data_IF_535429537155
#
_entry.id   IF_535429537155
#
_cell.length_a   1.000
_cell.length_b   1.000
_cell.length_c   1.000
_cell.angle_alpha   90.00
_cell.angle_beta   90.00
_cell.angle_gamma   90.00
#
_symmetry.space_group_name_H-M   'P 1'
#
loop_
_entity.id
_entity.type
_entity.pdbx_description
1 polymer ?
#
# COMPACT_ATOMS: atom_id res chain seq x y z
N UNK A 1 6.20 -16.75 29.27
CA UNK A 1 6.45 -17.40 28.22
C UNK A 1 6.93 -15.87 27.22
N UNK A 2 8.36 -16.09 26.37
CA UNK A 2 8.29 -14.78 25.52
C UNK A 2 7.83 -15.12 24.59
N UNK A 3 7.12 -14.38 24.03
CA UNK A 3 6.05 -14.27 23.15
C UNK A 3 6.35 -14.52 21.79
N UNK A 4 6.81 -15.25 20.31
CA UNK A 4 6.88 -15.65 19.29
C UNK A 4 6.22 -14.64 18.05
N UNK A 5 7.06 -13.36 17.45
CA UNK A 5 6.42 -13.02 16.68
C UNK A 5 6.78 -13.89 15.20
N UNK A 6 7.16 -15.23 15.07
CA UNK A 6 7.32 -15.63 13.76
C UNK A 6 5.02 -16.63 13.81
N UNK A 7 4.55 -16.46 15.29
CA UNK A 7 3.35 -16.68 15.26
C UNK A 7 1.99 -15.82 14.95
N UNK A 8 2.64 -14.75 14.01
CA UNK A 8 1.84 -13.50 13.68
C UNK A 8 1.14 -14.10 12.46
N UNK A 9 -0.52 -13.41 12.74
CA UNK A 9 -1.39 -13.26 11.67
C UNK A 9 -1.99 -12.23 11.38
N UNK A 10 -2.42 -12.27 10.25
CA UNK A 10 -3.59 -10.83 10.41
C UNK A 10 -4.39 -11.30 9.21
N UNK A 11 -5.79 -11.29 10.08
CA UNK A 11 -6.98 -11.00 9.53
C UNK A 11 -7.57 -9.45 8.89
N UNK A 12 -8.01 -9.36 7.46
CA UNK A 12 -8.47 -8.23 7.56
C UNK A 12 -9.73 -8.14 6.83
N UNK A 13 -11.02 -7.24 6.76
CA UNK A 13 -12.18 -7.28 5.99
C UNK A 13 -12.96 -6.33 6.10
N UNK A 14 -13.48 -5.65 5.00
CA UNK A 14 -14.03 -4.58 4.73
C UNK A 14 -15.02 -4.21 5.89
N UNK A 15 -15.41 -3.12 6.71
CA UNK A 15 -16.78 -2.91 7.31
C UNK A 15 -18.20 -2.67 5.86
N UNK A 16 -18.99 -2.97 6.86
CA UNK A 16 -21.00 -2.38 6.22
C UNK A 16 -20.78 -1.29 6.86
N UNK A 17 -20.04 -0.47 7.73
CA UNK A 17 -20.52 0.87 8.34
C UNK A 17 -19.51 1.41 9.20
N UNK A 18 -19.44 2.45 9.60
CA UNK A 18 -18.46 3.24 10.43
C UNK A 18 -18.57 2.86 11.85
N UNK A 19 -17.81 2.50 12.25
CA UNK A 19 -17.97 2.04 14.07
C UNK A 19 -18.48 0.63 14.05
N UNK A 20 -18.81 -0.17 13.04
CA UNK A 20 -19.40 -1.39 13.12
C UNK A 20 -18.11 -2.48 12.71
N UNK A 21 -17.58 -3.13 13.83
CA UNK A 21 -16.62 -3.74 13.11
C UNK A 21 -16.91 -5.26 12.90
N UNK A 22 -16.17 -5.77 11.32
CA UNK A 22 -15.89 -6.67 10.76
C UNK A 22 -16.01 -8.14 11.80
N UNK A 23 -16.12 -9.25 11.67
CA UNK A 23 -15.47 -10.13 12.33
C UNK A 23 -14.50 -11.28 10.81
N UNK A 24 -13.85 -10.33 10.86
CA UNK A 24 -12.92 -11.41 10.02
C UNK A 24 -12.65 -13.08 10.40
N UNK A 25 -12.98 -14.13 9.27
CA UNK A 25 -12.44 -15.45 9.80
C UNK A 25 -11.16 -15.62 9.72
N UNK A 26 -10.20 -16.89 9.84
CA UNK A 26 -8.99 -16.95 9.28
C UNK A 26 -9.11 -18.32 8.36
N UNK A 27 -10.44 -18.61 7.68
CA UNK A 27 -10.14 -19.66 6.57
C UNK A 27 -10.74 -18.47 5.41
N UNK A 28 -11.37 -17.36 5.50
CA UNK A 28 -11.87 -16.51 4.79
C UNK A 28 -11.39 -15.27 4.35
N UNK A 29 -10.82 -14.94 5.45
CA UNK A 29 -9.84 -13.46 5.02
C UNK A 29 -8.32 -13.36 6.24
N UNK A 30 -7.90 -14.55 6.23
CA UNK A 30 -6.35 -14.32 6.32
C UNK A 30 -5.34 -13.72 5.00
N UNK A 31 -4.21 -13.14 5.82
CA UNK A 31 -3.29 -11.95 4.75
C UNK A 31 -2.65 -12.89 4.88
N UNK A 32 -1.71 -13.22 3.47
CA UNK A 32 -0.26 -13.77 3.92
C UNK A 32 0.37 -12.36 3.61
N UNK A 33 1.21 -12.25 5.18
CA UNK A 33 2.33 -11.26 5.13
C UNK A 33 3.79 -11.45 5.05
N UNK A 34 4.77 -11.20 4.33
CA UNK A 34 6.30 -11.41 4.47
C UNK A 34 6.55 -10.89 5.95
N UNK A 35 6.25 -9.58 5.95
CA UNK A 35 6.50 -8.37 7.27
C UNK A 35 4.85 -8.00 8.27
N UNK A 36 5.27 -8.29 9.17
CA UNK A 36 3.97 -7.58 9.80
C UNK A 36 4.65 -6.66 10.76
N UNK A 37 3.88 -5.19 11.19
CA UNK A 37 4.36 -4.70 12.72
C UNK A 37 3.38 -3.67 13.32
N UNK A 38 2.60 -4.63 14.02
CA UNK A 38 1.71 -4.16 14.82
C UNK A 38 2.13 -2.86 15.86
N UNK A 39 2.17 -1.85 15.79
CA UNK A 39 2.10 -0.82 17.28
C UNK A 39 1.19 -0.32 17.80
N UNK A 40 1.30 -0.88 19.65
CA UNK A 40 0.14 -1.41 20.15
C UNK A 40 -0.46 -0.53 20.84
N UNK A 41 0.23 0.55 20.28
CA UNK A 41 -0.39 2.03 21.13
C UNK A 41 0.33 3.26 20.22
N UNK A 42 -0.01 3.99 19.71
CA UNK A 42 0.18 5.07 19.60
C UNK A 42 -0.59 6.66 20.11
N UNK A 43 0.01 7.45 20.83
CA UNK A 43 -0.73 8.66 21.33
C UNK A 43 -0.35 9.76 21.69
N UNK A 44 -0.88 11.10 21.94
CA UNK A 44 0.08 12.21 22.04
C UNK A 44 -0.28 12.23 23.75
N UNK A 45 0.66 12.94 24.05
CA UNK A 45 1.07 13.52 25.80
C UNK A 45 0.98 14.56 26.23
N UNK A 46 0.16 15.22 27.10
CA UNK A 46 -0.01 16.49 27.38
C UNK A 46 0.57 16.08 28.77
N UNK A 47 1.32 17.35 28.72
CA UNK A 47 1.92 17.91 30.35
C UNK A 47 1.50 17.96 31.75
N UNK A 48 1.37 18.18 32.25
CA UNK A 48 0.27 18.68 33.32
C UNK A 48 0.89 19.64 33.95
N UNK A 49 1.07 20.73 33.76
CA UNK A 49 2.31 21.61 34.09
C UNK A 49 1.57 22.70 36.05
N UNK A 50 2.08 21.39 36.88
CA UNK A 50 1.36 21.97 37.90
C UNK A 50 2.08 23.17 38.44
N UNK A 51 1.50 23.74 39.44
CA UNK A 51 2.23 24.69 40.44
C UNK A 51 2.40 23.89 41.46
N UNK A 52 3.77 24.02 41.94
CA UNK A 52 4.18 22.85 43.25
C UNK A 52 5.26 23.87 43.81
N UNK A 53 5.32 23.81 44.89
CA UNK A 53 6.75 24.62 45.75
C UNK A 53 8.14 23.38 45.87
N UNK A 54 8.25 22.15 45.37
CA UNK A 54 9.29 21.98 44.87
C UNK A 54 9.13 21.21 43.26
N UNK A 55 10.65 21.08 42.71
CA UNK A 55 11.48 20.47 41.61
C UNK A 55 10.75 19.54 41.35
N UNK A 56 10.71 18.51 40.06
CA UNK A 56 10.32 17.59 39.60
C UNK A 56 9.14 17.28 38.52
N UNK A 57 9.25 16.24 37.38
CA UNK A 57 8.09 16.02 36.95
C UNK A 57 6.81 16.00 37.44
N UNK A 58 5.78 16.59 36.60
CA UNK A 58 4.68 16.70 37.00
C UNK A 58 3.54 15.23 36.33
N UNK A 59 4.46 14.65 35.80
CA UNK A 59 3.60 13.38 34.83
C UNK A 59 3.43 14.19 33.66
N UNK A 60 2.47 13.49 32.94
CA UNK A 60 1.53 13.53 31.42
C UNK A 60 0.59 12.80 30.97
N UNK A 61 -0.74 13.12 30.69
CA UNK A 61 -2.16 12.96 29.88
C UNK A 61 -2.09 12.07 28.62
N UNK A 62 -2.54 10.62 28.49
CA UNK A 62 -2.50 10.43 27.29
C UNK A 62 -3.66 10.72 26.57
N UNK A 63 -3.68 11.10 25.58
CA UNK A 63 -4.73 11.66 24.43
C UNK A 63 -4.60 11.11 23.21
N UNK A 64 -6.13 11.37 22.10
CA UNK A 64 -5.43 10.70 20.84
C UNK A 64 -5.09 9.05 20.69
N UNK A 65 -5.40 8.14 21.40
CA UNK A 65 -5.26 6.67 21.36
C UNK A 65 -5.24 6.17 20.30
N UNK A 66 -4.64 5.61 18.89
CA UNK A 66 -4.56 4.93 18.04
C UNK A 66 -3.89 4.10 17.62
N UNK A 67 -4.08 3.12 16.72
CA UNK A 67 -3.09 1.89 16.18
C UNK A 67 -2.71 2.17 14.91
N UNK A 68 -1.43 1.33 14.51
CA UNK A 68 -0.86 1.58 13.62
C UNK A 68 -0.31 0.16 13.33
N UNK A 69 -0.32 0.18 12.03
CA UNK A 69 -0.28 -1.41 11.49
C UNK A 69 0.27 -1.61 10.35
N UNK A 70 1.64 -2.03 10.05
CA UNK A 70 2.42 -1.79 8.84
C UNK A 70 2.69 -3.16 8.17
N UNK A 71 2.31 -3.58 7.01
CA UNK A 71 2.46 -4.54 6.34
C UNK A 71 2.86 -5.07 5.13
N UNK A 72 3.28 -6.17 4.37
CA UNK A 72 3.80 -6.29 3.20
C UNK A 72 3.19 -7.28 2.81
N UNK A 73 3.03 -7.37 1.81
CA UNK A 73 2.46 -8.41 0.74
C UNK A 73 3.08 -8.59 -0.53
N UNK A 74 2.70 -9.77 -0.84
CA UNK A 74 3.52 -10.14 -2.29
C UNK A 74 2.26 -10.03 -3.46
N UNK A 75 3.03 -9.21 -4.83
CA UNK A 75 1.82 -9.22 -5.70
C UNK A 75 1.71 -10.14 -6.26
N UNK A 76 0.82 -10.76 -6.71
CA UNK A 76 0.22 -11.84 -7.51
C UNK A 76 -1.03 -11.39 -8.12
N UNK A 77 -1.30 -12.38 -9.19
CA UNK A 77 -3.19 -12.25 -9.31
C UNK A 77 -3.49 -13.56 -8.33
N UNK A 78 -4.75 -13.66 -8.73
CA UNK A 78 -5.81 -14.39 -8.02
C UNK A 78 -5.80 -16.04 -8.55
N UNK A 79 -5.35 -16.36 -9.54
CA UNK A 79 -5.35 -17.62 -10.50
C UNK A 79 -6.19 -17.40 -11.29
N UNK A 80 -7.37 -16.86 -11.01
CA UNK A 80 -8.40 -16.78 -11.92
C UNK A 80 -8.47 -15.38 -12.79
N UNK A 81 -8.95 -15.81 -13.95
CA UNK A 81 -9.05 -14.45 -14.44
C UNK A 81 -10.59 -13.71 -13.91
N UNK A 82 -11.16 -12.82 -13.60
CA UNK A 82 -11.82 -11.82 -13.38
C UNK A 82 -12.66 -12.34 -11.80
N UNK A 83 -11.73 -12.90 -10.96
CA UNK A 83 -11.55 -13.13 -9.85
C UNK A 83 -10.43 -12.12 -8.82
N UNK A 84 -11.33 -11.60 -7.56
CA UNK A 84 -10.76 -10.73 -6.75
C UNK A 84 -9.73 -11.12 -5.85
N UNK A 85 -8.46 -10.44 -6.31
CA UNK A 85 -7.20 -11.02 -5.40
C UNK A 85 -7.29 -10.65 -3.89
N UNK A 86 -6.56 -12.30 -3.10
CA UNK A 86 -6.97 -11.80 -1.58
C UNK A 86 -6.57 -10.44 -0.66
N UNK A 87 -5.53 -9.67 -1.73
CA UNK A 87 -5.74 -8.47 -0.31
C UNK A 87 -6.18 -7.12 -1.28
N UNK A 88 -7.11 -7.49 -1.89
CA UNK A 88 -8.34 -6.47 -2.42
C UNK A 88 -8.70 -5.74 -1.04
N UNK A 89 -9.33 -6.25 -0.12
CA UNK A 89 -9.69 -5.39 1.22
C UNK A 89 -8.54 -4.19 1.77
N UNK A 90 -7.34 -4.87 1.59
CA UNK A 90 -6.76 -3.85 2.21
C UNK A 90 -6.38 -2.51 1.16
N UNK A 91 -6.62 -2.94 -0.33
CA UNK A 91 -6.54 -1.50 -0.74
C UNK A 91 -7.47 -0.78 -0.88
N UNK A 92 -8.79 -1.47 -0.55
CA UNK A 92 -9.55 -0.59 -0.37
C UNK A 92 -9.92 0.60 0.09
N UNK A 93 -9.44 -0.31 1.63
CA UNK A 93 -8.96 0.62 2.51
C UNK A 93 -8.00 1.76 2.59
N UNK A 94 -7.16 1.45 1.11
CA UNK A 94 -6.13 2.29 0.38
C UNK A 94 -6.68 3.48 -0.24
N UNK A 95 -8.00 3.36 -0.44
CA UNK A 95 -8.82 4.40 -1.37
C UNK A 95 -8.90 4.03 -3.03
N UNK A 96 -9.14 2.69 -2.93
CA UNK A 96 -9.03 2.25 -4.45
C UNK A 96 -11.00 1.54 -4.51
N UNK A 97 -11.18 1.60 -5.67
CA UNK A 97 -12.88 1.11 -6.04
C UNK A 97 -12.50 -0.19 -6.65
N UNK A 98 -13.27 -1.37 -6.16
CA UNK A 98 -13.03 -2.69 -6.77
C UNK A 98 -13.95 -2.91 -7.88
N UNK A 99 -13.84 -3.06 -8.92
CA UNK A 99 -14.67 -3.78 -9.93
C UNK A 99 -14.39 -4.77 -10.71
N UNK A 100 -14.67 -5.62 -10.06
CA UNK A 100 -15.26 -7.02 -10.78
C UNK A 100 -15.76 -7.34 -12.36
N UNK A 101 -15.09 -7.42 -13.62
CA UNK A 101 -15.51 -8.27 -14.62
C UNK A 101 -15.46 -9.56 -14.66
N UNK A 102 -16.46 -10.23 -14.39
CA UNK A 102 -16.06 -11.91 -14.26
C UNK A 102 -15.69 -12.44 -15.35
N UNK A 103 -14.52 -13.31 -15.09
CA UNK A 103 -13.74 -14.04 -16.52
C UNK A 103 -13.03 -13.20 -17.24
N UNK A 104 -12.91 -11.93 -16.64
CA UNK A 104 -11.95 -11.24 -17.50
C UNK A 104 -10.67 -10.09 -17.26
N UNK A 105 -11.24 -9.80 -15.90
CA UNK A 105 -10.30 -9.10 -14.85
C UNK A 105 -11.20 -8.35 -13.58
N UNK A 106 -10.35 -7.54 -12.73
CA UNK A 106 -10.67 -6.97 -11.76
C UNK A 106 -9.41 -5.64 -11.50
N UNK A 107 -10.62 -4.28 -11.27
CA UNK A 107 -10.16 -2.96 -11.64
C UNK A 107 -10.13 -2.59 -10.09
N UNK A 108 -9.11 -2.00 -10.17
CA UNK A 108 -8.78 -0.71 -9.00
C UNK A 108 -8.40 0.65 -8.97
N UNK A 109 -9.60 1.51 -9.38
CA UNK A 109 -9.41 2.61 -9.35
C UNK A 109 -9.25 3.14 -8.15
N UNK A 110 -8.85 4.70 -7.98
CA UNK A 110 -8.50 5.89 -7.03
C UNK A 110 -9.89 6.40 -6.72
N UNK A 111 -10.58 6.46 -5.82
CA UNK A 111 -11.47 7.57 -5.27
C UNK A 111 -11.33 8.51 -4.51
N UNK A 112 -11.81 9.70 -4.37
CA UNK A 112 -11.79 10.98 -3.19
C UNK A 112 -12.79 10.72 -2.17
N UNK A 113 -13.61 9.47 -2.34
CA UNK A 113 -14.55 9.50 -1.21
C UNK A 113 -15.31 8.97 -1.21
N UNK A 114 -16.27 8.08 -0.17
CA UNK A 114 -16.80 6.54 0.28
C UNK A 114 -15.75 5.63 0.33
N UNK A 115 -14.39 5.80 0.99
CA UNK A 115 -13.54 4.75 0.52
C UNK A 115 -14.22 3.67 1.92
N UNK A 116 -14.15 2.49 1.49
CA UNK A 116 -13.99 1.61 2.46
C UNK A 116 -13.58 1.28 3.57
N UNK A 117 -14.23 1.47 4.93
CA UNK A 117 -13.03 1.23 6.61
C UNK A 117 -13.10 -0.15 6.65
N UNK A 118 -11.62 -0.29 7.35
CA UNK A 118 -11.27 -1.61 7.64
C UNK A 118 -11.23 -2.25 8.78
N UNK A 119 -11.59 -3.21 8.95
CA UNK A 119 -11.26 -3.99 10.18
C UNK A 119 -10.12 -5.01 10.47
N UNK A 120 -9.08 -5.07 10.91
CA UNK A 120 -7.78 -5.73 11.18
C UNK A 120 -7.93 -6.47 12.42
N UNK A 121 -7.20 -7.47 12.55
CA UNK A 121 -7.30 -8.46 13.46
C UNK A 121 -6.03 -8.97 13.18
N UNK A 122 -4.85 -8.28 14.06
CA UNK A 122 -3.74 -8.78 14.61
C UNK A 122 -3.07 -9.58 15.57
N UNK A 123 -2.94 -11.30 15.54
CA UNK A 123 -2.68 -12.31 16.72
C UNK A 123 -1.50 -11.85 16.66
N UNK A 124 -0.46 -12.39 18.02
CA UNK A 124 0.87 -12.08 18.53
C UNK A 124 0.96 -13.39 19.53
N UNK A 125 1.01 -14.63 19.35
CA UNK A 125 1.22 -15.98 19.93
C UNK A 125 0.28 -15.41 21.06
N UNK A 126 -0.97 -15.38 20.71
CA UNK A 126 -2.35 -15.58 21.85
C UNK A 126 -2.75 -14.03 22.41
N UNK A 127 -2.08 -12.96 21.76
CA UNK A 127 -2.36 -11.67 21.80
C UNK A 127 -3.00 -11.09 21.03
N UNK A 128 -4.69 -10.64 20.69
CA UNK A 128 -5.23 -10.08 19.70
C UNK A 128 -5.28 -8.55 20.04
N UNK A 129 -4.95 -8.05 18.82
CA UNK A 129 -5.22 -6.64 18.69
C UNK A 129 -5.94 -6.74 17.41
N UNK A 130 -7.04 -5.30 18.01
CA UNK A 130 -7.76 -5.02 16.80
C UNK A 130 -7.80 -3.41 16.26
N UNK A 131 -8.04 -3.35 15.01
CA UNK A 131 -8.03 -2.20 14.72
C UNK A 131 -9.45 -1.70 14.12
N UNK A 132 -10.26 -1.41 13.84
CA UNK A 132 -11.59 -0.94 13.27
C UNK A 132 -11.50 0.77 13.01
N UNK A 133 -12.52 1.09 12.05
CA UNK A 133 -12.51 2.13 11.30
C UNK A 133 -11.18 2.43 10.58
N UNK A 134 -9.96 1.69 10.15
CA UNK A 134 -8.96 1.76 9.51
C UNK A 134 -8.67 2.15 8.06
N UNK A 135 -7.77 3.53 7.62
CA UNK A 135 -8.00 3.65 6.90
C UNK A 135 -6.30 3.45 6.79
N UNK A 136 -5.54 3.34 5.21
CA UNK A 136 -4.43 2.93 4.84
C UNK A 136 -3.92 3.74 3.54
N UNK A 137 -2.31 3.40 3.57
CA UNK A 137 -1.88 3.87 2.08
C UNK A 137 -0.73 2.45 1.81
N UNK A 138 -0.38 2.75 0.30
CA UNK A 138 0.23 2.02 -0.30
C UNK A 138 1.16 1.65 -1.11
N UNK A 139 2.21 1.53 -1.16
CA UNK A 139 3.43 1.38 -1.95
C UNK A 139 3.61 0.20 -2.67
N UNK A 140 3.91 0.56 -4.44
CA UNK A 140 4.39 -0.94 -5.01
C UNK A 140 5.39 -0.71 -5.38
N UNK A 141 6.08 -1.90 -5.26
CA UNK A 141 7.98 -1.99 -5.41
C UNK A 141 8.03 -3.22 -6.74
N UNK A 142 8.79 -2.81 -7.53
CA UNK A 142 8.82 -3.94 -8.72
C UNK A 142 10.85 -3.79 -9.17
N UNK A 143 11.32 -4.05 -8.17
CA UNK A 143 12.36 -4.35 -8.59
C UNK A 143 13.14 -5.35 -9.26
N UNK A 144 14.15 -5.64 -10.63
CA UNK A 144 14.70 -6.94 -10.90
C UNK A 144 15.01 -8.05 -10.37
N UNK A 145 14.85 -9.45 -10.63
CA UNK A 145 15.17 -10.34 -9.27
C UNK A 145 14.74 -10.51 -8.03
N UNK A 146 13.85 -9.59 -7.47
CA UNK A 146 13.26 -9.44 -6.74
C UNK A 146 11.73 -9.89 -6.75
N UNK A 147 10.91 -10.07 -5.93
CA UNK A 147 9.79 -10.43 -5.81
C UNK A 147 8.98 -8.98 -5.71
N UNK A 148 8.18 -8.67 -6.57
CA UNK A 148 7.09 -7.63 -6.36
C UNK A 148 6.41 -7.84 -5.28
N UNK A 149 6.48 -6.34 -4.37
CA UNK A 149 5.91 -6.43 -2.98
C UNK A 149 4.64 -4.92 -2.86
N UNK A 150 3.69 -4.91 -2.11
CA UNK A 150 2.72 -4.19 -1.73
C UNK A 150 2.85 -3.60 -0.53
N UNK A 151 3.93 -2.58 0.01
CA UNK A 151 3.57 -2.06 1.40
C UNK A 151 2.79 -1.15 2.01
N UNK A 152 2.23 -1.96 2.58
CA UNK A 152 0.75 -1.22 3.92
C UNK A 152 0.97 -0.18 4.75
N UNK A 153 0.73 0.76 4.86
CA UNK A 153 0.44 1.46 6.75
C UNK A 153 -0.83 2.00 7.07
N UNK A 154 -1.46 1.03 8.13
CA UNK A 154 -3.01 1.45 8.39
C UNK A 154 -2.91 2.25 9.71
N UNK A 155 -3.76 2.86 9.69
CA UNK A 155 -4.21 3.57 10.92
C UNK A 155 -5.52 3.86 11.37
N UNK A 156 -6.09 3.35 12.65
CA UNK A 156 -7.22 3.21 12.91
C UNK A 156 -7.56 3.51 14.65
N UNK A 157 -8.91 2.93 14.81
CA UNK A 157 -9.22 3.04 16.52
C UNK A 157 -8.40 2.13 17.30
N UNK A 158 -7.60 2.60 18.03
CA UNK A 158 -7.54 1.80 19.29
C UNK A 158 -8.26 0.70 19.94
N UNK A 159 -8.51 -0.58 20.06
CA UNK A 159 -9.00 -1.65 21.16
C UNK A 159 -7.79 -1.91 22.14
N UNK A 160 -8.20 -2.05 23.01
CA UNK A 160 -7.79 -2.87 24.13
C UNK A 160 -7.27 -4.30 23.46
N UNK A 161 -5.66 -4.77 24.09
CA UNK A 161 -5.64 -5.96 23.59
C UNK A 161 -6.20 -6.76 24.32
N UNK A 162 -6.36 -7.84 24.01
CA UNK A 162 -7.17 -8.83 24.36
C UNK A 162 -6.40 -10.61 24.31
N UNK A 163 -6.46 -11.16 25.29
CA UNK A 163 -6.04 -12.51 25.43
C UNK A 163 -6.68 -13.76 24.20
N UNK A 164 -6.73 -14.39 23.36
CA UNK A 164 -7.26 -15.44 22.52
C UNK A 164 -6.41 -16.54 22.09
N UNK A 165 -7.26 -17.56 21.63
CA UNK A 165 -6.80 -18.74 21.33
C UNK A 165 -6.40 -17.76 19.38
N UNK A 166 -5.01 -19.16 19.20
CA UNK A 166 -4.84 -18.41 18.07
C UNK A 166 -5.94 -19.23 16.97
N UNK A 167 -6.73 -18.43 15.80
CA UNK A 167 -7.41 -19.28 15.09
C UNK A 167 -6.59 -20.67 14.43
N UNK A 168 -8.10 -21.28 14.43
CA UNK A 168 -7.56 -22.43 13.50
C UNK A 168 -8.08 -22.41 12.16
N UNK A 169 -7.90 -23.31 11.22
CA UNK A 169 -7.84 -23.30 10.01
C UNK A 169 -7.65 -22.28 8.84
N UNK A 170 -6.61 -21.58 9.37
CA UNK A 170 -6.06 -20.32 8.54
C UNK A 170 -5.81 -20.77 6.95
N UNK A 171 -6.39 -20.16 6.23
CA UNK A 171 -6.53 -20.59 4.25
C UNK A 171 -5.77 -19.73 3.99
N UNK A 172 -4.37 -19.68 3.16
CA UNK A 172 -3.38 -18.74 2.25
C UNK A 172 -3.95 -19.28 0.43
N UNK A 173 -4.38 -19.98 0.39
CA UNK A 173 -5.04 -20.77 -1.25
C UNK A 173 -5.50 -19.67 -2.20
N UNK A 174 -5.94 -18.65 -1.76
CA UNK A 174 -6.01 -17.47 -2.60
C UNK A 174 -5.07 -16.74 -2.91
N UNK A 175 -3.62 -16.82 -2.42
CA UNK A 175 -2.36 -16.60 -2.39
C UNK A 175 -2.09 -17.14 -3.48
N UNK A 176 -1.35 -16.94 -4.52
CA UNK A 176 -0.71 -17.23 -6.28
C UNK A 176 0.70 -17.26 -5.21
N UNK A 177 1.70 -17.89 -6.20
CA UNK A 177 3.43 -18.26 -5.77
C UNK A 177 3.26 -16.58 -6.68
N UNK A 178 4.09 -16.09 -6.58
CA UNK A 178 4.50 -14.57 -7.15
C UNK A 178 5.76 -14.72 -7.78
N UNK A 179 5.25 -14.08 -9.26
CA UNK A 179 7.07 -14.47 -10.21
C UNK A 179 7.89 -13.32 -9.94
N UNK A 180 9.42 -13.74 -10.11
CA UNK A 180 10.18 -12.84 -10.02
C UNK A 180 10.09 -11.68 -10.95
N UNK A 181 10.63 -10.57 -10.57
CA UNK A 181 10.62 -9.53 -11.71
C UNK A 181 11.96 -9.71 -12.45
N UNK A 182 11.43 -9.43 -13.88
CA UNK A 182 12.84 -9.25 -14.93
C UNK A 182 11.85 -9.77 -16.15
N UNK A 183 12.66 -9.84 -17.60
CA UNK A 183 12.20 -9.57 -18.71
C UNK A 183 11.03 -10.52 -19.13
N UNK A 184 11.21 -12.05 -18.34
CA UNK A 184 10.45 -13.12 -19.28
C UNK A 184 8.76 -12.93 -18.87
N UNK A 185 8.81 -12.39 -17.15
CA UNK A 185 7.66 -12.08 -16.33
C UNK A 185 7.14 -10.41 -16.37
N UNK A 186 7.77 -9.81 -16.60
CA UNK A 186 7.55 -8.36 -17.02
C UNK A 186 7.44 -7.66 -18.26
N UNK A 187 7.01 -8.48 -19.59
CA UNK A 187 6.95 -8.12 -20.71
C UNK A 187 7.58 -6.55 -21.00
N UNK A 188 5.99 -6.07 -20.47
CA UNK A 188 5.88 -4.00 -20.66
C UNK A 188 6.35 -3.64 -19.65
N UNK A 189 7.08 -2.38 -19.61
CA UNK A 189 7.37 -1.19 -18.92
C UNK A 189 7.79 -0.36 -19.75
N UNK A 190 7.19 0.71 -20.19
CA UNK A 190 6.82 1.66 -20.88
C UNK A 190 6.54 2.95 -20.04
N UNK A 191 7.23 4.34 -20.49
CA UNK A 191 7.39 5.49 -20.03
C UNK A 191 7.35 6.25 -21.06
N UNK A 192 6.32 7.46 -21.33
CA UNK A 192 6.12 8.24 -22.65
C UNK A 192 6.36 7.61 -23.60
N UNK A 193 5.75 6.15 -23.66
CA UNK A 193 6.22 5.60 -24.78
C UNK A 193 7.19 4.88 -25.26
N UNK A 194 8.50 5.10 -24.54
CA UNK A 194 9.75 3.96 -24.07
C UNK A 194 9.53 2.58 -23.64
N UNK A 195 9.97 2.01 -24.34
CA UNK A 195 10.17 0.82 -23.71
C UNK A 195 11.84 0.62 -22.29
N UNK A 196 11.63 0.92 -21.19
CA UNK A 196 12.68 1.48 -20.49
C UNK A 196 13.39 -0.29 -19.68
N UNK A 197 14.94 -0.22 -19.96
CA UNK A 197 15.47 -1.01 -19.46
C UNK A 197 15.42 -0.73 -17.66
N UNK A 198 14.92 -1.29 -16.61
CA UNK A 198 15.12 -0.69 -15.64
C UNK A 198 15.82 -1.65 -14.65
N UNK A 199 16.12 -0.99 -13.52
CA UNK A 199 17.04 -1.74 -12.72
C UNK A 199 15.82 -1.29 -11.27
N UNK A 200 14.85 -0.36 -10.66
CA UNK A 200 14.09 0.06 -10.31
C UNK A 200 13.14 0.49 -10.48
N UNK A 201 11.89 0.14 -9.86
CA UNK A 201 10.64 0.77 -10.18
C UNK A 201 9.82 0.87 -8.85
N UNK A 202 9.22 2.06 -8.82
CA UNK A 202 7.62 2.30 -7.53
C UNK A 202 7.01 3.15 -7.54
N UNK A 203 6.26 3.12 -7.21
CA UNK A 203 4.91 4.18 -6.97
C UNK A 203 4.28 4.12 -5.81
N UNK A 204 4.06 5.20 -4.97
CA UNK A 204 3.41 5.70 -3.77
C UNK A 204 2.12 6.41 -4.18
N UNK A 205 1.08 5.47 -3.21
CA UNK A 205 0.04 6.50 -3.40
C UNK A 205 0.28 7.69 -2.20
N UNK A 206 1.16 7.57 -1.58
CA UNK A 206 1.14 8.71 -0.45
C UNK A 206 0.12 9.44 0.36
N UNK A 207 -1.17 8.97 0.53
CA UNK A 207 -2.31 9.17 1.47
C UNK A 207 -1.54 9.74 2.55
N UNK A 208 -2.12 10.73 2.92
CA UNK A 208 -1.95 11.60 4.23
C UNK A 208 -2.73 10.71 5.20
N UNK A 209 -2.47 9.77 6.36
CA UNK A 209 -2.85 9.52 6.98
C UNK A 209 -2.58 10.51 8.55
N UNK A 210 -4.17 10.49 9.03
CA UNK A 210 -4.13 11.56 10.34
C UNK A 210 -4.78 10.99 11.17
N UNK A 211 -4.58 10.66 12.78
CA UNK A 211 -5.80 10.25 13.49
C UNK A 211 -6.06 11.87 13.76
N UNK A 212 -7.97 12.20 13.51
CA UNK A 212 -8.59 13.35 13.95
C UNK A 212 -9.03 13.20 15.45
N UNK A 213 -8.58 13.65 16.56
CA UNK A 213 -9.49 13.87 17.95
C UNK A 213 -10.25 15.22 18.13
N UNK A 214 -11.29 15.21 17.78
CA UNK A 214 -11.89 16.29 18.23
C UNK A 214 -13.08 15.96 19.56
N UNK A 215 -13.88 16.98 20.02
CA UNK A 215 -14.78 17.27 20.89
C UNK A 215 -16.06 16.29 19.88
N UNK A 216 -16.70 15.22 20.67
CA UNK A 216 -17.58 14.50 19.84
C UNK A 216 -17.51 13.85 18.76
N UNK A 217 -16.26 13.66 18.36
CA UNK A 217 -15.87 12.92 17.12
C UNK A 217 -14.01 12.60 17.04
N UNK A 218 -14.01 11.24 16.84
CA UNK A 218 -12.38 10.81 16.65
C UNK A 218 -12.68 9.72 15.31
N UNK A 219 -10.98 9.68 14.92
CA UNK A 219 -11.16 8.52 13.76
C UNK A 219 -9.92 8.53 13.05
N UNK A 220 -9.58 7.87 11.81
CA UNK A 220 -8.60 7.71 10.65
C UNK A 220 -9.34 8.69 9.59
N UNK A 221 -8.39 9.69 9.48
CA UNK A 221 -8.76 10.36 8.20
C UNK A 221 -7.66 10.25 6.99
N UNK A 222 -7.86 10.60 6.06
CA UNK A 222 -7.08 10.30 4.86
C UNK A 222 -7.40 11.52 3.67
N UNK A 223 -7.25 13.00 4.33
CA UNK A 223 -7.63 13.76 3.58
C UNK A 223 -7.54 14.56 2.40
N UNK A 224 -6.18 14.08 2.03
CA UNK A 224 -5.32 14.17 0.53
C UNK A 224 -4.47 12.83 0.13
N UNK A 225 -4.05 12.71 -0.96
CA UNK A 225 -2.96 12.21 -1.35
C UNK A 225 -2.26 13.04 -2.41
N UNK A 226 -1.13 12.32 -2.36
CA UNK A 226 -0.11 12.87 -3.46
C UNK A 226 0.84 11.68 -4.36
N UNK A 227 0.44 10.76 -4.94
CA UNK A 227 1.12 9.93 -5.20
C UNK A 227 2.10 10.05 -6.21
N UNK A 228 3.02 10.09 -5.96
CA UNK A 228 5.01 9.90 -6.61
C UNK A 228 5.12 8.27 -6.88
N UNK A 229 5.86 8.62 -7.80
CA UNK A 229 7.25 7.19 -8.32
C UNK A 229 8.26 7.71 -8.58
N UNK A 230 8.88 6.19 -8.87
CA UNK A 230 10.64 6.85 -9.34
C UNK A 230 10.83 5.20 -10.08
N UNK A 231 11.49 5.84 -11.59
CA UNK A 231 11.96 4.47 -12.57
C UNK A 231 13.36 4.59 -12.55
N UNK A 232 14.64 3.76 -12.01
CA UNK A 232 15.52 4.15 -12.77
C UNK A 232 16.01 2.88 -13.63
N UNK A 233 16.60 3.60 -14.54
CA UNK A 233 16.46 2.63 -16.12
C UNK A 233 17.74 3.22 -16.81
N UNK A 234 18.37 2.38 -17.63
CA UNK A 234 19.12 2.73 -18.72
C UNK A 234 18.98 4.04 -19.56
N UNK A 235 19.79 4.98 -19.37
CA UNK A 235 19.65 6.08 -19.67
C UNK A 235 19.84 6.22 -21.62
N UNK A 236 18.73 6.07 -22.01
CA UNK A 236 18.58 6.15 -23.56
C UNK A 236 19.27 7.43 -24.61
N UNK A 237 20.11 7.50 -25.33
CA UNK A 237 19.87 8.20 -26.53
C UNK A 237 18.96 9.42 -26.22
N UNK A 238 19.77 10.14 -26.24
CA UNK A 238 18.80 12.11 -26.82
C UNK A 238 17.63 11.86 -27.98
N UNK A 239 18.04 11.29 -29.09
CA UNK A 239 17.37 11.16 -30.41
C UNK A 239 16.34 9.53 -30.50
N UNK A 240 16.39 9.06 -29.21
CA UNK A 240 15.80 7.95 -28.69
C UNK A 240 14.20 8.62 -27.73
N UNK A 241 14.87 9.58 -26.85
CA UNK A 241 13.69 9.97 -26.13
C UNK A 241 14.77 11.35 -25.45
N UNK A 242 14.62 12.35 -25.20
CA UNK A 242 14.99 13.83 -24.98
C UNK A 242 14.47 13.95 -23.01
N UNK A 243 15.09 13.30 -22.72
CA UNK A 243 14.25 13.25 -20.93
C UNK A 243 14.58 14.63 -20.59
N UNK A 244 15.64 15.62 -20.98
CA UNK A 244 16.28 17.14 -20.41
C UNK A 244 15.06 17.90 -21.09
N UNK A 245 14.54 17.61 -22.33
CA UNK A 245 13.82 18.61 -22.70
C UNK A 245 12.25 18.54 -22.27
N UNK A 246 11.73 16.72 -21.64
CA UNK A 246 10.24 16.83 -21.18
C UNK A 246 10.46 17.06 -19.82
N UNK A 247 11.60 17.39 -19.28
CA UNK A 247 11.46 17.81 -18.08
C UNK A 247 11.72 19.74 -17.71
N UNK A 248 12.07 20.08 -18.75
CA UNK A 248 12.35 21.35 -19.01
C UNK A 248 10.83 22.08 -19.46
N UNK A 249 10.40 20.86 -20.11
CA UNK A 249 9.00 21.50 -20.39
C UNK A 249 7.55 21.66 -19.66
N UNK A 250 8.36 20.39 -18.77
CA UNK A 250 7.22 20.00 -17.61
C UNK A 250 5.83 19.07 -18.48
N UNK A 251 6.76 18.36 -19.31
CA UNK A 251 5.68 17.47 -20.21
C UNK A 251 5.42 16.11 -19.45
N UNK A 252 3.82 16.00 -19.63
CA UNK A 252 3.07 14.75 -18.87
C UNK A 252 3.12 13.39 -20.09
N UNK A 253 2.52 12.65 -19.76
CA UNK A 253 2.73 11.56 -20.70
C UNK A 253 2.09 10.09 -19.95
N UNK A 254 2.18 8.99 -20.44
CA UNK A 254 1.66 8.17 -19.52
C UNK A 254 3.12 6.97 -19.33
N UNK A 255 2.64 5.98 -17.85
CA UNK A 255 3.67 4.78 -17.90
C UNK A 255 2.97 4.04 -17.64
N UNK A 256 3.01 2.39 -18.36
CA UNK A 256 2.37 1.12 -17.79
C UNK A 256 3.64 0.38 -17.61
N UNK A 257 3.13 -0.61 -16.61
CA UNK A 257 4.13 -1.73 -16.33
C UNK A 257 2.75 -3.02 -16.12
N UNK A 258 3.28 -4.29 -16.47
CA UNK A 258 2.50 -5.21 -16.72
C UNK A 258 3.42 -6.47 -16.65
N UNK A 259 3.18 -6.95 -15.13
CA UNK A 259 3.68 -8.01 -14.49
C UNK A 259 2.83 -9.53 -14.80
N UNK A 260 3.74 -10.34 -14.79
CA UNK A 260 3.00 -11.47 -15.14
C UNK A 260 2.71 -12.04 -16.50
N UNK A 261 2.31 -13.07 -17.13
CA UNK A 261 2.42 -13.97 -18.46
C UNK A 261 1.09 -14.96 -18.39
N UNK A 262 0.57 -14.92 -16.99
CA UNK A 262 -0.16 -16.39 -17.64
C UNK A 262 -1.71 -15.78 -16.97
N UNK A 263 -2.67 -15.65 -17.86
CA UNK A 263 -4.25 -15.49 -17.14
C UNK A 263 -4.88 -16.05 -15.63
N UNK A 264 -5.28 -15.16 -15.01
CA UNK A 264 -5.16 -14.89 -13.03
C UNK A 264 -4.21 -14.18 -12.80
N UNK A 265 -2.85 -14.79 -13.84
CA UNK A 265 -2.21 -14.04 -12.28
C UNK A 265 -0.93 -12.44 -12.64
N UNK A 266 -1.46 -11.92 -13.92
CA UNK A 266 -0.74 -10.64 -14.58
C UNK A 266 -1.32 -9.44 -14.03
N UNK A 267 -0.73 -9.11 -13.07
CA UNK A 267 -1.04 -7.32 -12.17
C UNK A 267 -0.35 -6.40 -13.18
N UNK A 268 -1.24 -5.13 -13.61
CA UNK A 268 -0.85 -4.40 -14.49
C UNK A 268 -0.86 -2.76 -13.80
N UNK A 269 -0.21 -1.94 -13.46
CA UNK A 269 -0.26 -0.76 -12.96
C UNK A 269 -0.25 0.27 -14.12
N UNK A 270 -1.44 1.01 -14.70
CA UNK A 270 -1.47 2.39 -15.54
C UNK A 270 -1.51 3.56 -15.09
N UNK A 271 -0.77 4.18 -15.16
CA UNK A 271 -0.38 5.72 -14.70
C UNK A 271 -0.66 6.65 -16.05
N UNK A 272 -2.08 7.00 -16.88
CA UNK A 272 -2.27 7.05 -17.45
C UNK A 272 -1.26 9.05 -18.29
N UNK A 273 -1.25 9.29 -17.03
CA UNK A 273 -0.15 10.76 -16.91
C UNK A 273 0.36 10.79 -15.64
N UNK A 274 1.55 11.20 -15.63
CA UNK A 274 2.57 11.04 -15.13
C UNK A 274 3.61 12.60 -16.02
N UNK A 275 4.26 13.22 -14.43
CA UNK A 275 5.21 14.59 -14.80
C UNK A 275 6.13 14.13 -14.16
N UNK A 276 7.36 13.82 -15.56
CA UNK A 276 9.02 13.87 -14.90
C UNK A 276 9.71 14.79 -13.98
N UNK A 277 10.49 14.60 -12.86
CA UNK A 277 10.79 15.44 -12.43
C UNK A 277 12.29 15.71 -12.55
N UNK A 278 13.14 16.30 -12.34
CA UNK A 278 14.27 16.42 -12.23
C UNK A 278 15.67 14.54 -11.85
N UNK A 279 15.95 14.57 -12.85
CA UNK A 279 16.78 13.17 -12.77
C UNK A 279 18.10 13.47 -12.40
N UNK A 280 18.80 12.12 -11.21
CA UNK A 280 19.90 12.12 -11.50
C UNK A 280 20.62 11.04 -12.25
N UNK A 281 21.88 10.66 -12.82
CA UNK A 281 22.46 9.76 -13.37
C UNK A 281 23.90 9.03 -12.20
N UNK A 282 23.86 7.57 -12.64
CA UNK A 282 24.42 7.00 -11.33
C UNK A 282 25.39 5.60 -12.64
N UNK A 283 26.44 5.19 -12.48
CA UNK A 283 27.25 4.49 -12.47
C UNK A 283 26.18 2.84 -11.98
N UNK A 284 25.90 1.72 -13.33
CA UNK A 284 25.89 0.32 -12.71
C UNK A 284 26.59 -0.49 -13.86
N UNK A 285 27.64 -1.45 -13.31
CA UNK A 285 28.48 -1.92 -14.15
C UNK A 285 29.01 -1.20 -15.85
N UNK A 286 28.91 0.01 -15.52
CA UNK A 286 29.80 0.71 -16.86
C UNK A 286 28.49 1.42 -17.22
N UNK A 287 27.91 1.00 -16.92
CA UNK A 287 26.22 1.45 -17.78
C UNK A 287 25.88 2.85 -17.26
N UNK A 288 25.18 3.77 -17.90
CA UNK A 288 24.55 4.66 -17.63
C UNK A 288 23.35 4.82 -16.85
N UNK A 289 23.20 4.44 -16.09
CA UNK A 289 21.34 4.57 -15.25
C UNK A 289 20.91 5.78 -14.95
N UNK A 290 19.86 6.34 -15.14
CA UNK A 290 18.85 7.16 -14.67
C UNK A 290 17.80 7.17 -13.84
N UNK A 291 17.85 7.70 -12.76
CA UNK A 291 17.27 7.45 -11.57
C UNK A 291 15.98 9.14 -11.58
N UNK A 292 14.77 8.30 -12.57
CA UNK A 292 13.43 9.77 -12.61
C UNK A 292 12.28 9.52 -11.84
N UNK A 293 12.72 10.55 -11.04
CA UNK A 293 10.99 10.50 -10.03
C UNK A 293 10.14 11.27 -10.68
N UNK A 294 9.14 10.79 -10.78
CA UNK A 294 7.53 11.23 -11.15
C UNK A 294 6.59 11.78 -10.46
N UNK A 295 5.48 12.80 -10.87
CA UNK A 295 4.21 12.80 -9.88
C UNK A 295 3.41 11.87 -10.62
N UNK A 296 2.06 11.37 -10.32
CA UNK A 296 0.96 10.79 -10.75
C UNK A 296 0.08 11.91 -10.58
N UNK A 297 -0.33 12.54 -12.40
CA UNK A 297 -1.39 13.97 -11.97
C UNK A 297 -2.15 13.93 -12.85
N UNK A 298 -3.32 13.57 -12.16
CA UNK A 298 -4.87 13.39 -12.87
C UNK A 298 -5.43 14.05 -13.62
N UNK A 299 -6.06 13.29 -15.19
CA UNK A 299 -6.28 14.41 -16.29
C UNK A 299 -7.56 14.16 -16.36
N UNK A 300 -9.00 13.36 -15.41
CA UNK A 300 -10.05 14.01 -15.30
C UNK A 300 -10.45 13.09 -14.02
N UNK A 301 -10.57 13.91 -12.74
CA UNK A 301 -11.01 13.04 -11.40
C UNK A 301 -9.88 12.34 -10.63
N UNK A 302 -10.17 11.25 -10.27
CA UNK A 302 -9.40 9.91 -9.73
C UNK A 302 -8.58 8.94 -10.65
N UNK A 303 -8.34 9.32 -11.74
CA UNK A 303 -7.68 8.63 -13.11
C UNK A 303 -5.65 8.41 -12.91
N UNK A 304 -5.53 9.27 -11.76
CA UNK A 304 -3.86 8.94 -11.85
C UNK A 304 -3.22 7.76 -11.59
N UNK A 305 -3.80 6.72 -11.48
CA UNK A 305 -3.41 5.55 -10.90
C UNK A 305 -4.81 3.69 -11.00
N UNK A 306 -4.65 3.40 -12.24
CA UNK A 306 -5.52 2.21 -11.95
C UNK A 306 -4.48 0.90 -12.05
N UNK A 307 -5.03 0.03 -11.04
CA UNK A 307 -4.00 -1.46 -10.81
C UNK A 307 -5.26 -2.53 -11.84
N UNK A 308 -4.97 -3.26 -12.32
CA UNK A 308 -5.54 -4.48 -13.05
C UNK A 308 -5.51 -5.69 -12.95
N UNK A 309 -6.00 -6.71 -12.74
CA UNK A 309 -5.48 -8.08 -12.20
C UNK A 309 -6.36 -8.97 -13.02
N UNK A 310 -5.71 -9.54 -13.84
CA UNK A 310 -5.98 -10.44 -15.06
C UNK A 310 -5.43 -11.81 -15.52
#
# INVERSE_FOLDING_TARGET
MAKSMKQMLLLAMVQTAAGAAATPTAAANAILCRALMPEPITADQVARDLIRPYKGNSGKLTAGEHRKLSCEVEIAGSGTPGVAPAYGDLLQACGFAETVTAGTDVQYTLVSGGEPLLTLYGYLDGTLFKIVDAKGTVSFELNPKGIPVMKFEFLGAYSKPEEGAMPTGVDYSKFMQPKVVGKTNTPTLTIFGHSACTSAFSVNLANQLNWRELINCAGAASPDRQPTGSITMEFPKVTTKDWTEIVRNSERGSAVIVHGVDPGNIVELQMPNIQPGPFTLSDDQGVAMMALPFDLVPIVGDDELVLIVR
#
